data_IF_284300583691
#
_entry.id   IF_284300583691
#
_cell.length_a   1.000
_cell.length_b   1.000
_cell.length_c   1.000
_cell.angle_alpha   90.00
_cell.angle_beta   90.00
_cell.angle_gamma   90.00
#
_symmetry.space_group_name_H-M   'P 1'
#
loop_
_entity.id
_entity.type
_entity.pdbx_description
1 polymer ?
#
# COMPACT_ATOMS: atom_id res chain seq x y z
N UNK A 1 2.56 -0.94 14.82
CA UNK A 1 1.74 -1.49 15.40
C UNK A 1 1.67 -1.35 16.92
N UNK A 2 0.91 -0.68 17.43
CA UNK A 2 0.83 -0.21 19.15
C UNK A 2 1.13 -1.35 20.34
N UNK A 3 1.89 -2.39 20.56
CA UNK A 3 2.35 -3.14 21.40
C UNK A 3 2.10 -2.27 22.65
N UNK A 4 2.47 -1.23 23.05
CA UNK A 4 2.25 -0.29 24.33
C UNK A 4 0.88 -0.70 25.00
N UNK A 5 -0.20 -0.12 23.74
CA UNK A 5 -1.32 0.47 23.68
C UNK A 5 -2.21 -0.97 24.22
N UNK A 6 -1.78 -2.28 23.47
CA UNK A 6 -2.49 -3.46 23.54
C UNK A 6 -2.35 -4.26 24.76
N UNK A 7 -1.23 -4.12 25.38
CA UNK A 7 -1.04 -4.75 26.59
C UNK A 7 -1.03 -3.84 27.96
N UNK A 8 -1.44 -2.31 27.70
CA UNK A 8 -1.99 -1.79 28.61
C UNK A 8 -3.20 -2.10 28.76
N UNK A 9 -4.05 -2.03 28.14
CA UNK A 9 -5.40 -2.44 28.21
C UNK A 9 -5.93 -4.00 28.60
N UNK A 10 -5.14 -4.71 28.78
CA UNK A 10 -5.11 -5.78 29.41
C UNK A 10 -4.57 -5.96 30.59
N UNK A 11 -3.60 -5.31 30.99
CA UNK A 11 -2.72 -4.55 32.88
C UNK A 11 -3.79 -3.88 33.21
N UNK A 12 -4.52 -2.99 32.51
CA UNK A 12 -5.17 -1.93 33.14
C UNK A 12 -6.56 -2.72 34.16
N UNK A 13 -6.95 -3.52 32.81
CA UNK A 13 -8.01 -4.55 33.29
C UNK A 13 -7.93 -5.14 34.29
N UNK A 14 -6.39 -5.82 34.60
CA UNK A 14 -6.42 -6.65 36.10
C UNK A 14 -6.41 -5.97 36.95
N UNK A 15 -5.34 -4.37 37.29
CA UNK A 15 -5.23 -3.70 38.68
C UNK A 15 -6.97 -3.62 38.83
N UNK A 16 -7.90 -3.16 38.05
CA UNK A 16 -9.24 -2.42 38.38
C UNK A 16 -10.01 -3.43 39.35
N UNK A 17 -9.82 -4.39 38.55
CA UNK A 17 -10.45 -5.83 39.00
C UNK A 17 -10.24 -6.46 40.65
N UNK A 18 -8.95 -5.85 41.05
CA UNK A 18 -8.31 -6.31 41.74
C UNK A 18 -9.03 -5.10 43.42
N UNK A 19 -8.96 -3.86 42.60
CA UNK A 19 -9.30 -2.96 43.79
C UNK A 19 -10.92 -2.85 44.41
N UNK A 20 -11.88 -3.14 43.77
CA UNK A 20 -13.14 -3.15 43.46
C UNK A 20 -13.88 -4.79 44.75
N UNK A 21 -12.88 -5.47 44.35
CA UNK A 21 -13.49 -6.19 45.27
C UNK A 21 -13.08 -6.50 47.10
N UNK A 22 -12.20 -5.34 47.50
CA UNK A 22 -12.00 -5.20 48.69
C UNK A 22 -13.36 -4.56 49.44
N UNK A 23 -14.08 -3.91 48.47
CA UNK A 23 -15.49 -3.28 49.49
C UNK A 23 -16.43 -4.46 50.20
N UNK A 24 -15.89 -4.73 51.33
CA UNK A 24 -17.03 -5.29 52.29
C UNK A 24 -17.91 -7.03 52.11
N UNK A 25 -17.05 -7.64 52.17
CA UNK A 25 -17.69 -9.32 52.66
C UNK A 25 -16.64 -10.43 52.32
N UNK A 26 -16.79 -11.18 54.00
CA UNK A 26 -15.85 -11.76 53.96
C UNK A 26 -16.72 -13.54 53.43
N UNK A 27 -15.96 -13.21 52.33
CA UNK A 27 -16.78 -14.25 51.34
C UNK A 27 -15.95 -14.62 50.09
N UNK A 28 -15.71 -15.88 50.11
CA UNK A 28 -14.46 -16.54 49.31
C UNK A 28 -13.18 -16.24 48.64
N UNK A 29 -11.97 -17.04 48.85
CA UNK A 29 -10.72 -16.27 48.40
C UNK A 29 -10.61 -17.41 47.47
N UNK A 30 -11.65 -18.17 46.68
CA UNK A 30 -11.74 -18.72 46.21
C UNK A 30 -11.59 -18.36 44.51
N UNK A 31 -12.67 -16.79 44.72
CA UNK A 31 -13.54 -16.45 43.50
C UNK A 31 -12.21 -15.44 43.12
N UNK A 32 -11.17 -15.18 43.95
CA UNK A 32 -10.03 -14.28 43.48
C UNK A 32 -9.13 -15.12 42.43
N UNK A 33 -8.98 -15.85 42.99
CA UNK A 33 -7.67 -17.37 41.96
C UNK A 33 -8.41 -17.95 40.77
N UNK A 34 -9.93 -18.21 40.65
CA UNK A 34 -10.25 -18.31 39.61
C UNK A 34 -10.08 -17.08 38.54
N UNK A 35 -10.38 -15.80 39.33
CA UNK A 35 -10.05 -14.88 38.22
C UNK A 35 -8.63 -14.29 38.02
N UNK A 36 -7.62 -14.77 38.86
CA UNK A 36 -6.39 -14.41 38.32
C UNK A 36 -5.91 -15.69 37.42
N UNK A 37 -6.41 -16.87 37.81
CA UNK A 37 -6.36 -18.07 36.62
C UNK A 37 -6.93 -17.54 35.16
N UNK A 38 -7.83 -16.81 35.00
CA UNK A 38 -8.80 -16.42 33.95
C UNK A 38 -7.84 -15.71 33.11
N UNK A 39 -7.19 -14.21 33.82
CA UNK A 39 -6.40 -13.07 33.59
C UNK A 39 -4.77 -14.31 33.06
N UNK A 40 -4.05 -14.97 33.34
CA UNK A 40 -3.14 -15.68 33.22
C UNK A 40 -3.23 -16.32 32.12
N UNK A 41 -4.44 -17.30 31.66
CA UNK A 41 -5.17 -17.82 30.75
C UNK A 41 -5.18 -16.96 29.28
N UNK A 42 -6.04 -15.96 29.71
CA UNK A 42 -5.68 -14.91 28.84
C UNK A 42 -4.32 -14.50 27.58
N UNK A 43 -3.74 -13.76 28.59
CA UNK A 43 -2.26 -13.30 28.66
C UNK A 43 -1.48 -14.51 28.03
N UNK A 44 -1.65 -15.47 28.35
CA UNK A 44 -0.90 -16.51 27.85
C UNK A 44 -1.61 -17.24 26.34
N UNK A 45 -2.83 -16.98 26.30
CA UNK A 45 -3.60 -17.08 24.36
C UNK A 45 -2.70 -15.93 23.94
N UNK A 46 -3.03 -14.36 24.03
CA UNK A 46 -2.81 -13.00 23.67
C UNK A 46 -0.95 -13.62 23.02
N UNK A 47 -0.32 -13.82 23.85
CA UNK A 47 1.00 -14.27 23.86
C UNK A 47 1.71 -14.99 22.68
N UNK A 48 0.47 -16.31 22.71
CA UNK A 48 0.59 -17.34 21.35
C UNK A 48 0.21 -16.61 20.08
N UNK A 49 -0.54 -16.29 20.09
CA UNK A 49 -1.33 -15.48 18.94
C UNK A 49 -0.20 -14.47 18.47
N UNK A 50 0.09 -13.17 19.19
CA UNK A 50 1.40 -12.19 18.62
C UNK A 50 2.45 -13.28 18.24
N UNK A 51 3.08 -14.39 18.67
CA UNK A 51 3.71 -14.96 17.93
C UNK A 51 3.32 -15.58 16.89
N UNK A 52 2.06 -16.00 16.67
CA UNK A 52 1.72 -16.85 15.61
C UNK A 52 1.60 -15.81 14.21
N UNK A 53 1.43 -14.06 14.76
CA UNK A 53 0.83 -13.10 14.00
C UNK A 53 2.57 -13.13 13.16
N UNK A 54 3.67 -12.45 14.23
CA UNK A 54 4.82 -12.79 13.47
C UNK A 54 5.60 -13.41 12.59
N UNK A 55 5.02 -14.68 13.15
CA UNK A 55 5.74 -15.82 11.99
C UNK A 55 4.87 -15.74 10.58
N UNK A 56 3.25 -15.68 10.34
CA UNK A 56 3.01 -15.63 9.72
C UNK A 56 3.35 -13.93 8.66
N UNK A 57 3.79 -12.87 9.69
CA UNK A 57 4.41 -11.84 9.11
C UNK A 57 5.32 -12.03 8.05
N UNK A 58 6.15 -13.15 8.95
CA UNK A 58 7.51 -13.24 8.29
C UNK A 58 7.50 -14.06 7.02
N UNK A 59 6.79 -14.80 7.24
CA UNK A 59 6.64 -16.03 5.96
C UNK A 59 5.92 -15.34 4.40
N UNK A 60 5.12 -14.14 5.22
CA UNK A 60 4.36 -13.41 3.66
C UNK A 60 5.51 -12.48 3.18
N UNK A 61 6.63 -12.01 4.20
CA UNK A 61 7.64 -11.50 3.71
C UNK A 61 8.39 -11.98 2.77
N UNK A 62 8.82 -13.17 3.38
CA UNK A 62 9.93 -13.93 2.53
C UNK A 62 8.98 -14.63 1.42
N UNK A 63 7.47 -15.22 1.50
CA UNK A 63 6.82 -15.00 0.06
C UNK A 63 6.71 -13.95 -1.19
N UNK A 64 6.82 -13.21 -0.53
CA UNK A 64 7.15 -11.44 -1.64
C UNK A 64 8.26 -11.17 -2.03
N UNK A 65 9.39 -12.03 -1.48
CA UNK A 65 10.58 -11.63 -2.04
C UNK A 65 11.07 -12.64 -2.84
N UNK A 66 10.27 -14.17 -2.94
CA UNK A 66 10.77 -15.21 -3.74
C UNK A 66 9.47 -14.29 -5.09
N UNK A 67 8.29 -14.02 -5.04
CA UNK A 67 7.32 -13.12 -5.96
C UNK A 67 7.85 -11.93 -6.55
N UNK A 68 9.03 -11.52 -6.07
CA UNK A 68 9.53 -10.00 -6.60
C UNK A 68 10.71 -10.99 -7.37
N UNK A 69 11.68 -11.44 -7.16
CA UNK A 69 12.70 -12.34 -7.57
C UNK A 69 11.96 -13.24 -8.99
N UNK A 70 10.59 -13.97 -8.94
CA UNK A 70 10.58 -14.42 -9.97
C UNK A 70 10.38 -13.71 -10.98
N UNK A 71 9.34 -12.05 -10.37
CA UNK A 71 8.91 -11.20 -11.33
C UNK A 71 10.08 -10.53 -12.41
N UNK A 72 11.36 -10.69 -11.60
CA UNK A 72 12.46 -9.44 -12.02
C UNK A 72 12.96 -11.00 -12.79
N UNK A 73 13.13 -12.57 -12.85
CA UNK A 73 13.65 -13.29 -13.77
C UNK A 73 12.41 -13.43 -15.02
N UNK A 74 11.02 -12.91 -15.17
CA UNK A 74 10.03 -13.25 -16.42
C UNK A 74 10.06 -12.21 -16.63
N UNK A 75 10.66 -10.68 -16.28
CA UNK A 75 10.73 -9.37 -17.29
C UNK A 75 12.28 -9.47 -17.79
N UNK A 76 13.24 -10.14 -17.55
CA UNK A 76 14.82 -10.47 -18.29
C UNK A 76 14.49 -11.55 -18.78
N UNK A 77 13.63 -12.33 -18.77
CA UNK A 77 13.82 -13.75 -19.96
C UNK A 77 12.69 -13.08 -21.08
N UNK A 78 11.60 -12.01 -20.31
CA UNK A 78 10.85 -11.53 -21.78
C UNK A 78 11.88 -10.63 -22.65
N UNK A 79 13.03 -10.30 -21.99
CA UNK A 79 13.64 -9.30 -22.78
C UNK A 79 14.65 -10.00 -23.93
N UNK A 80 14.92 -11.12 -23.33
CA UNK A 80 15.97 -12.19 -23.67
C UNK A 80 15.34 -12.62 -24.98
N UNK A 81 14.08 -13.04 -24.77
CA UNK A 81 13.29 -13.68 -25.85
C UNK A 81 13.06 -12.87 -27.31
N UNK A 82 12.69 -11.42 -27.11
CA UNK A 82 12.34 -10.50 -27.75
C UNK A 82 14.03 -10.59 -28.64
N UNK A 83 14.80 -10.20 -27.54
CA UNK A 83 16.44 -9.72 -28.41
C UNK A 83 16.78 -10.97 -29.35
N UNK A 84 16.55 -12.22 -28.86
CA UNK A 84 16.81 -13.73 -29.78
C UNK A 84 15.50 -14.15 -30.95
N UNK A 85 14.55 -13.53 -30.89
CA UNK A 85 13.81 -13.26 -31.82
C UNK A 85 14.18 -12.46 -33.24
N UNK A 86 15.06 -11.10 -32.38
CA UNK A 86 15.13 -10.66 -33.72
C UNK A 86 16.47 -10.90 -34.43
N UNK A 87 16.99 -11.39 -33.33
CA UNK A 87 18.12 -11.72 -34.15
C UNK A 87 18.18 -12.93 -35.01
N UNK A 88 17.21 -14.28 -34.60
CA UNK A 88 17.02 -15.60 -35.50
C UNK A 88 16.30 -14.59 -36.61
N UNK A 89 15.33 -13.76 -36.54
CA UNK A 89 14.95 -12.92 -37.95
C UNK A 89 16.03 -12.65 -38.75
N UNK A 90 16.78 -11.77 -38.31
CA UNK A 90 17.84 -10.98 -39.14
C UNK A 90 18.99 -12.17 -39.64
N UNK A 91 19.16 -13.06 -38.71
CA UNK A 91 19.38 -14.48 -39.45
C UNK A 91 19.11 -15.09 -40.82
N UNK A 92 17.80 -15.49 -40.51
CA UNK A 92 16.73 -15.95 -41.39
C UNK A 92 17.08 -15.05 -42.66
N UNK A 93 16.98 -13.81 -42.49
CA UNK A 93 17.17 -12.84 -43.90
C UNK A 93 18.89 -12.94 -44.67
N UNK A 94 19.50 -12.98 -43.60
CA UNK A 94 20.94 -13.25 -44.31
C UNK A 94 20.91 -14.08 -45.13
N UNK A 95 20.49 -15.83 -43.97
CA UNK A 95 20.73 -16.58 -44.43
C UNK A 95 19.92 -17.07 -46.82
N UNK A 96 18.75 -16.54 -46.78
CA UNK A 96 18.20 -16.17 -47.62
C UNK A 96 18.59 -15.44 -48.70
N UNK A 97 19.39 -14.45 -47.93
CA UNK A 97 20.32 -13.56 -49.34
C UNK A 97 21.65 -14.42 -49.90
N UNK A 98 22.22 -14.91 -48.66
CA UNK A 98 23.10 -16.00 -49.36
C UNK A 98 22.93 -16.73 -50.09
N UNK A 99 21.69 -17.92 -49.88
CA UNK A 99 21.11 -18.62 -50.44
C UNK A 99 20.88 -18.17 -52.39
N UNK A 100 20.67 -17.02 -51.83
CA UNK A 100 20.46 -16.61 -53.10
C UNK A 100 21.64 -16.54 -54.09
N UNK A 101 22.95 -15.92 -53.38
CA UNK A 101 24.07 -15.38 -54.42
C UNK A 101 24.83 -16.63 -54.11
N UNK A 102 24.26 -17.51 -53.49
CA UNK A 102 25.02 -18.87 -53.96
C UNK A 102 24.51 -19.72 -55.30
N UNK A 103 23.77 -19.07 -55.70
CA UNK A 103 22.77 -20.02 -56.59
C UNK A 103 22.92 -19.39 -57.62
N UNK A 104 22.94 -17.83 -57.66
CA UNK A 104 23.53 -17.12 -59.01
C UNK A 104 24.75 -17.35 -59.59
N UNK A 105 25.61 -17.71 -58.33
CA UNK A 105 26.94 -18.11 -58.85
C UNK A 105 27.68 -19.14 -58.99
N UNK A 106 27.06 -20.07 -58.43
CA UNK A 106 26.28 -21.49 -59.31
C UNK A 106 26.34 -21.66 -60.64
N UNK A 107 24.89 -20.72 -60.74
CA UNK A 107 24.64 -20.69 -62.24
C UNK A 107 25.42 -20.14 -63.46
N UNK A 108 26.57 -19.16 -63.36
CA UNK A 108 27.16 -18.81 -64.16
C UNK A 108 28.61 -19.88 -64.01
N UNK A 109 28.80 -20.26 -62.83
CA UNK A 109 29.70 -21.77 -62.89
C UNK A 109 29.38 -22.90 -63.69
N UNK A 110 27.96 -23.01 -64.11
CA UNK A 110 27.47 -24.04 -64.46
C UNK A 110 27.53 -23.63 -66.00
N UNK A 111 27.52 -22.27 -66.34
CA UNK A 111 27.25 -22.11 -67.85
C UNK A 111 28.99 -22.10 -68.14
N UNK A 112 29.84 -21.54 -67.29
CA UNK A 112 31.17 -21.28 -67.54
C UNK A 112 31.60 -23.00 -67.99
N UNK A 113 31.15 -23.72 -67.01
CA UNK A 113 31.90 -25.16 -67.43
C UNK A 113 31.08 -25.79 -68.46
N UNK A 114 29.93 -25.61 -69.01
CA UNK A 114 29.77 -26.43 -70.02
C UNK A 114 29.73 -25.71 -71.12
N UNK A 115 30.53 -24.68 -71.25
CA UNK A 115 30.91 -24.13 -72.35
C UNK A 115 32.88 -24.69 -72.17
N UNK A 116 33.51 -24.46 -71.72
CA UNK A 116 34.52 -25.17 -71.70
C UNK A 116 34.35 -26.52 -71.89
N UNK A 117 33.48 -27.43 -71.90
CA UNK A 117 33.33 -29.09 -72.25
C UNK A 117 32.87 -28.56 -73.48
N UNK A 118 31.65 -28.51 -73.79
CA UNK A 118 30.99 -28.42 -75.09
C UNK A 118 32.11 -28.16 -76.47
N UNK A 119 33.05 -26.46 -76.12
CA UNK A 119 33.75 -25.86 -76.96
C UNK A 119 35.17 -26.57 -76.84
N UNK A 120 35.07 -27.39 -75.89
CA UNK A 120 36.94 -27.95 -76.05
C UNK A 120 37.61 -27.19 -75.46
N UNK A 121 37.49 -25.61 -74.55
CA UNK A 121 37.97 -24.53 -74.75
C UNK A 121 39.75 -24.86 -74.32
N UNK A 122 40.34 -25.75 -73.69
CA UNK A 122 41.90 -25.94 -73.22
C UNK A 122 42.08 -25.83 -74.74
N UNK A 123 41.97 -27.08 -75.19
CA UNK A 123 42.26 -27.17 -76.62
C UNK A 123 42.07 -25.59 -77.54
N UNK A 124 41.16 -24.77 -77.42
CA UNK A 124 40.63 -24.02 -78.23
C UNK A 124 41.98 -22.64 -77.65
N UNK A 125 42.01 -22.42 -76.11
CA UNK A 125 42.49 -21.54 -75.77
C UNK A 125 44.21 -21.76 -76.37
N UNK A 126 44.85 -23.12 -76.09
CA UNK A 126 46.20 -22.88 -76.60
C UNK A 126 46.09 -22.43 -78.14
N UNK A 127 44.87 -23.19 -79.43
CA UNK A 127 44.96 -22.63 -80.11
C UNK A 127 45.01 -21.15 -80.91
N UNK A 128 44.36 -20.71 -80.05
CA UNK A 128 44.13 -18.67 -79.54
C UNK A 128 45.53 -18.39 -79.28
N UNK A 129 46.15 -19.03 -78.38
CA UNK A 129 47.53 -18.65 -77.80
C UNK A 129 48.56 -18.87 -79.23
N UNK A 130 48.45 -19.79 -79.83
CA UNK A 130 49.42 -20.46 -80.88
C UNK A 130 49.35 -19.50 -82.61
N UNK A 131 47.98 -19.11 -82.33
CA UNK A 131 47.76 -18.40 -83.75
C UNK A 131 47.91 -16.85 -83.69
N UNK A 132 48.76 -16.24 -83.00
CA UNK A 132 49.22 -15.15 -82.89
C UNK A 132 50.19 -14.42 -83.96
N UNK A 133 50.01 -13.89 -84.31
CA UNK A 133 50.76 -12.77 -85.43
C UNK A 133 52.22 -12.49 -84.75
N UNK A 134 52.45 -11.97 -83.63
CA UNK A 134 53.46 -12.01 -82.80
C UNK A 134 54.11 -12.08 -81.75
N UNK A 135 55.39 -12.13 -80.99
CA UNK A 135 55.81 -12.16 -79.42
C UNK A 135 54.85 -11.26 -78.88
N UNK A 136 54.46 -10.14 -79.03
CA UNK A 136 53.75 -9.30 -78.19
C UNK A 136 52.19 -9.77 -78.36
N UNK A 137 51.74 -10.16 -79.06
CA UNK A 137 50.47 -10.50 -79.38
C UNK A 137 50.36 -11.83 -78.36
N UNK A 138 51.43 -12.67 -78.74
CA UNK A 138 51.28 -14.20 -77.64
C UNK A 138 50.79 -13.42 -75.91
N UNK A 139 51.71 -12.61 -75.87
CA UNK A 139 51.70 -12.02 -74.55
C UNK A 139 50.34 -11.23 -74.06
N UNK A 140 49.57 -10.46 -74.85
CA UNK A 140 48.47 -10.06 -74.14
C UNK A 140 47.12 -11.09 -74.29
N UNK A 141 47.30 -11.94 -75.51
CA UNK A 141 46.32 -13.00 -75.09
C UNK A 141 46.62 -13.63 -74.39
N UNK A 142 47.86 -14.30 -73.47
CA UNK A 142 48.15 -15.09 -72.46
C UNK A 142 47.74 -14.05 -70.88
N UNK A 143 47.95 -12.91 -71.14
CA UNK A 143 47.42 -12.23 -70.03
C UNK A 143 45.73 -12.26 -70.03
N UNK A 144 45.25 -12.02 -70.92
CA UNK A 144 43.65 -11.82 -71.13
C UNK A 144 43.32 -13.79 -70.94
N UNK A 145 43.87 -14.70 -71.31
CA UNK A 145 44.14 -16.13 -70.52
C UNK A 145 43.81 -16.19 -69.59
N UNK A 146 45.17 -16.00 -69.09
CA UNK A 146 45.17 -15.67 -67.49
C UNK A 146 44.16 -15.18 -66.43
N UNK A 147 43.50 -13.95 -66.88
CA UNK A 147 42.69 -13.04 -66.18
C UNK A 147 41.52 -14.20 -66.05
N UNK A 148 40.83 -14.88 -67.58
CA UNK A 148 40.00 -15.72 -67.29
C UNK A 148 39.87 -17.02 -66.28
N UNK A 149 41.25 -17.54 -66.14
CA UNK A 149 41.40 -18.69 -65.11
C UNK A 149 41.31 -18.06 -63.74
N UNK A 150 41.90 -16.61 -63.81
CA UNK A 150 41.69 -16.72 -62.30
C UNK A 150 40.62 -16.09 -61.86
N UNK A 151 39.74 -15.46 -62.50
CA UNK A 151 38.33 -14.86 -62.22
C UNK A 151 37.52 -16.35 -62.37
N UNK A 152 37.50 -17.40 -62.97
CA UNK A 152 37.43 -18.41 -62.70
C UNK A 152 37.46 -18.97 -61.45
N UNK A 153 38.74 -18.91 -61.08
CA UNK A 153 38.93 -19.28 -59.95
C UNK A 153 38.64 -18.18 -58.69
N UNK A 154 39.20 -17.60 -58.86
CA UNK A 154 38.22 -16.41 -57.77
C UNK A 154 36.61 -16.97 -57.59
N UNK A 155 35.91 -17.03 -58.61
CA UNK A 155 34.14 -17.38 -58.67
C UNK A 155 34.19 -18.90 -58.29
N UNK A 156 35.18 -19.89 -58.29
CA UNK A 156 35.08 -20.95 -57.55
C UNK A 156 34.99 -21.02 -55.81
N UNK A 157 35.96 -20.11 -55.62
CA UNK A 157 36.66 -20.03 -54.15
C UNK A 157 35.34 -19.41 -53.45
N UNK A 158 34.72 -18.20 -54.02
CA UNK A 158 33.58 -17.23 -53.70
C UNK A 158 32.55 -18.55 -53.17
N UNK A 159 32.38 -19.26 -53.80
CA UNK A 159 31.10 -19.93 -53.70
C UNK A 159 31.22 -21.19 -52.67
N UNK A 160 32.35 -21.47 -52.86
CA UNK A 160 32.85 -22.31 -51.84
C UNK A 160 32.89 -21.79 -50.35
N UNK A 161 33.46 -20.40 -49.95
CA UNK A 161 33.46 -19.70 -49.08
C UNK A 161 32.29 -19.29 -48.61
N UNK A 162 31.08 -18.51 -49.33
CA UNK A 162 29.91 -18.65 -49.12
C UNK A 162 29.03 -19.57 -48.48
N UNK A 163 29.43 -21.33 -49.11
CA UNK A 163 28.54 -22.29 -48.69
C UNK A 163 29.30 -22.65 -47.26
N UNK A 164 30.27 -22.24 -47.26
CA UNK A 164 31.11 -22.99 -45.54
C UNK A 164 30.40 -21.63 -44.23
N UNK A 165 30.08 -20.50 -44.65
CA UNK A 165 29.67 -19.46 -44.03
C UNK A 165 28.31 -20.08 -44.17
N UNK A 166 27.36 -20.48 -45.20
CA UNK A 166 25.61 -20.23 -44.76
C UNK A 166 25.86 -22.21 -44.06
N UNK A 167 26.78 -22.88 -44.06
CA UNK A 167 26.53 -23.56 -43.19
C UNK A 167 26.33 -23.20 -41.43
N UNK A 168 27.70 -22.53 -41.33
CA UNK A 168 27.99 -22.04 -39.58
C UNK A 168 27.07 -21.27 -39.90
N UNK A 169 26.68 -20.50 -40.13
CA UNK A 169 25.10 -19.41 -40.05
C UNK A 169 23.59 -20.39 -39.85
N UNK A 170 23.58 -21.29 -39.96
CA UNK A 170 22.80 -22.54 -39.95
C UNK A 170 23.04 -23.21 -39.01
N UNK A 171 24.09 -23.38 -38.49
CA UNK A 171 24.62 -24.06 -37.00
C UNK A 171 24.08 -22.75 -35.97
N UNK A 172 24.68 -21.63 -36.13
CA UNK A 172 24.11 -20.66 -35.49
C UNK A 172 22.79 -20.54 -35.57
N UNK A 173 21.64 -20.47 -36.53
CA UNK A 173 20.21 -20.16 -36.28
C UNK A 173 19.84 -21.45 -35.38
N UNK A 174 20.29 -22.52 -35.67
CA UNK A 174 19.79 -23.84 -34.69
C UNK A 174 19.99 -24.04 -33.29
N UNK A 175 21.43 -23.45 -32.76
CA UNK A 175 21.46 -23.22 -31.66
C UNK A 175 20.46 -21.95 -30.84
N UNK A 176 20.44 -20.72 -31.73
CA UNK A 176 19.66 -19.71 -30.83
C UNK A 176 18.06 -20.04 -31.28
N UNK A 177 17.37 -20.62 -31.92
CA UNK A 177 16.24 -21.25 -31.74
C UNK A 177 16.08 -22.69 -30.48
N UNK A 178 17.16 -23.42 -30.27
CA UNK A 178 17.34 -24.19 -29.17
C UNK A 178 17.07 -23.52 -28.00
N UNK A 179 18.01 -22.92 -27.83
CA UNK A 179 18.14 -21.40 -26.49
C UNK A 179 16.85 -20.56 -26.08
N UNK A 180 16.28 -20.25 -27.57
CA UNK A 180 14.83 -19.72 -27.53
C UNK A 180 13.50 -20.43 -27.12
N UNK A 181 14.02 -21.91 -27.50
CA UNK A 181 12.64 -22.75 -26.43
C UNK A 181 12.71 -23.18 -25.56
N UNK A 182 14.43 -22.99 -25.16
CA UNK A 182 14.34 -23.70 -23.44
C UNK A 182 14.07 -22.46 -22.51
N UNK A 183 14.11 -20.99 -23.06
CA UNK A 183 14.08 -20.06 -22.30
C UNK A 183 12.66 -19.75 -21.99
N UNK A 184 11.48 -20.27 -23.45
CA UNK A 184 9.98 -20.00 -23.41
C UNK A 184 9.65 -21.16 -22.32
N UNK A 185 10.20 -22.55 -22.10
CA UNK A 185 9.66 -23.30 -21.14
C UNK A 185 10.25 -22.78 -19.97
N UNK A 186 11.24 -21.95 -19.50
CA UNK A 186 11.69 -21.97 -18.26
C UNK A 186 11.04 -20.57 -17.70
N UNK A 187 10.46 -20.18 -18.73
CA UNK A 187 9.33 -18.80 -18.68
C UNK A 187 8.47 -19.21 -18.71
N UNK A 188 7.62 -20.41 -18.65
CA UNK A 188 6.52 -20.84 -18.10
C UNK A 188 5.93 -21.62 -17.14
N UNK A 189 7.54 -22.46 -16.83
CA UNK A 189 7.76 -23.15 -15.38
C UNK A 189 7.84 -21.80 -14.35
N UNK A 190 8.51 -20.54 -14.96
CA UNK A 190 8.21 -19.67 -13.71
C UNK A 190 6.65 -18.99 -13.82
N UNK A 191 6.61 -19.15 -14.18
CA UNK A 191 4.65 -18.47 -14.68
C UNK A 191 3.92 -19.08 -13.61
N UNK A 192 4.20 -20.69 -14.02
CA UNK A 192 3.03 -21.86 -12.57
C UNK A 192 3.76 -21.63 -11.79
N UNK A 193 5.74 -21.27 -11.10
CA UNK A 193 5.78 -21.28 -9.95
C UNK A 193 5.07 -19.51 -9.08
N UNK A 194 4.75 -18.89 -10.22
CA UNK A 194 4.60 -17.17 -9.82
C UNK A 194 2.77 -17.81 -9.20
N UNK A 195 2.75 -18.53 -9.73
CA UNK A 195 0.90 -18.60 -9.67
C UNK A 195 1.02 -19.40 -8.29
N UNK A 196 1.44 -20.75 -8.15
CA UNK A 196 2.08 -21.19 -6.85
C UNK A 196 2.22 -20.41 -5.75
N UNK A 197 3.08 -19.49 -5.85
CA UNK A 197 3.53 -18.29 -4.59
C UNK A 197 2.22 -17.45 -4.12
N UNK A 198 1.68 -17.01 -5.30
CA UNK A 198 0.70 -16.05 -5.00
C UNK A 198 -0.72 -16.66 -4.18
N UNK A 199 -0.50 -18.31 -4.77
CA UNK A 199 -2.45 -18.94 -4.11
C UNK A 199 -1.89 -19.27 -2.67
N UNK A 200 -0.26 -19.73 -2.30
CA UNK A 200 0.50 -19.66 -0.83
C UNK A 200 0.53 -17.96 -0.01
N UNK A 201 0.73 -16.98 -0.51
CA UNK A 201 0.59 -15.68 -0.41
C UNK A 201 -0.86 -15.41 0.40
N UNK A 202 -1.98 -15.69 -0.34
CA UNK A 202 -3.73 -15.32 -0.31
C UNK A 202 -3.77 -16.30 0.83
N UNK A 203 -3.33 -17.51 0.69
CA UNK A 203 -3.26 -18.66 2.16
C UNK A 203 -3.22 -18.31 3.53
N UNK A 204 -1.80 -17.72 3.56
CA UNK A 204 -1.07 -16.96 4.87
C UNK A 204 -1.60 -15.63 5.11
N UNK A 205 -2.21 -15.10 4.19
CA UNK A 205 -2.69 -13.57 4.43
C UNK A 205 -4.16 -14.16 4.85
N UNK A 206 -5.18 -14.80 4.88
CA UNK A 206 -6.00 -15.16 4.98
C UNK A 206 -5.88 -15.71 6.49
N UNK A 207 -5.02 -16.65 6.73
CA UNK A 207 -4.58 -17.22 8.44
C UNK A 207 -4.42 -15.99 9.04
N UNK A 208 -3.29 -15.13 8.43
CA UNK A 208 -3.01 -14.00 9.55
C UNK A 208 -4.64 -12.78 9.77
N UNK A 209 -5.28 -13.00 9.27
CA UNK A 209 -6.91 -11.82 9.30
C UNK A 209 -7.64 -13.05 10.45
N UNK A 210 -7.60 -13.81 9.81
CA UNK A 210 -8.27 -14.84 10.92
C UNK A 210 -7.57 -14.86 12.80
N UNK A 211 -6.37 -15.03 12.75
CA UNK A 211 -5.47 -15.12 13.80
C UNK A 211 -5.48 -13.46 14.19
N UNK A 212 -5.76 -12.55 13.41
CA UNK A 212 -5.62 -10.71 14.04
C UNK A 212 -7.21 -11.16 14.37
N UNK A 213 -8.29 -11.25 14.14
CA UNK A 213 -9.81 -11.23 14.49
C UNK A 213 -9.68 -12.54 15.76
N UNK A 214 -9.36 -13.25 15.89
CA UNK A 214 -9.12 -14.11 17.74
C UNK A 214 -8.51 -12.98 18.51
N UNK A 215 -7.47 -12.50 18.13
CA UNK A 215 -6.84 -11.46 19.01
C UNK A 215 -7.86 -10.23 19.59
N UNK A 216 -8.79 -9.36 18.13
CA UNK A 216 -9.58 -8.80 18.88
C UNK A 216 -11.00 -9.03 19.59
N UNK A 217 -11.37 -10.59 19.17
CA UNK A 217 -12.16 -11.63 19.90
C UNK A 217 -11.56 -11.27 21.80
N UNK A 218 -10.16 -11.93 21.96
CA UNK A 218 -9.86 -12.30 23.20
C UNK A 218 -9.66 -10.53 24.23
N UNK A 219 -9.67 -9.92 23.05
CA UNK A 219 -9.26 -8.03 23.44
C UNK A 219 -10.89 -7.94 23.91
N UNK A 220 -11.88 -7.87 23.06
CA UNK A 220 -12.96 -7.32 23.28
C UNK A 220 -13.63 -7.97 24.60
N UNK A 221 -13.83 -9.29 24.56
CA UNK A 221 -13.70 -10.21 25.61
C UNK A 221 -13.39 -9.75 27.33
N UNK A 222 -12.12 -9.24 27.11
CA UNK A 222 -11.31 -8.41 28.07
C UNK A 222 -11.83 -6.91 28.67
N UNK A 223 -11.87 -6.20 27.73
CA UNK A 223 -12.90 -5.13 27.98
C UNK A 223 -14.21 -4.97 28.48
N UNK A 224 -15.07 -5.91 27.52
CA UNK A 224 -16.26 -5.88 28.49
C UNK A 224 -16.18 -6.54 29.92
N UNK A 225 -15.58 -7.28 30.24
CA UNK A 225 -15.39 -7.79 32.00
C UNK A 225 -14.78 -6.78 32.61
N UNK A 226 -13.88 -5.41 31.59
CA UNK A 226 -12.93 -4.50 32.57
C UNK A 226 -14.34 -3.25 32.76
N UNK A 227 -15.52 -3.04 32.04
CA UNK A 227 -16.38 -2.20 32.22
C UNK A 227 -17.21 -2.49 32.81
N UNK A 228 -17.66 -4.01 33.41
CA UNK A 228 -18.84 -4.68 33.51
C UNK A 228 -19.45 -4.05 34.86
N UNK A 229 -18.24 -4.18 35.76
CA UNK A 229 -18.66 -3.42 36.98
C UNK A 229 -19.63 -2.27 37.12
N UNK A 230 -18.68 -1.09 36.41
CA UNK A 230 -19.09 0.30 36.46
C UNK A 230 -20.25 -0.05 35.54
N UNK A 231 -20.34 -0.48 34.47
CA UNK A 231 -21.84 -0.58 33.97
C UNK A 231 -22.82 -1.02 34.97
N UNK A 232 -22.51 -2.26 35.56
CA UNK A 232 -23.62 -2.91 36.48
C UNK A 232 -24.33 -1.93 37.53
N UNK A 233 -23.08 -0.93 38.32
CA UNK A 233 -23.88 -0.08 39.12
C UNK A 233 -24.33 0.98 38.61
N UNK A 234 -24.05 1.86 37.18
CA UNK A 234 -24.67 2.44 36.62
C UNK A 234 -26.45 2.24 36.07
N UNK A 235 -26.69 0.65 36.28
CA UNK A 235 -27.93 -0.02 35.74
C UNK A 235 -28.49 -0.41 37.37
N UNK A 236 -27.57 -0.42 38.19
CA UNK A 236 -28.57 -1.00 38.97
C UNK A 236 -28.92 0.41 40.70
N UNK A 237 -28.09 1.00 40.57
CA UNK A 237 -27.52 2.01 41.29
C UNK A 237 -28.85 3.09 41.36
N UNK A 238 -29.12 3.58 42.83
CA UNK A 238 -29.87 4.94 42.35
C UNK A 238 -29.07 6.10 43.49
N UNK A 239 -27.56 5.52 43.43
CA UNK A 239 -26.89 6.72 44.65
C UNK A 239 -26.05 7.06 43.82
N UNK A 240 -26.40 8.88 43.80
CA UNK A 240 -25.50 9.57 43.49
C UNK A 240 -23.87 9.48 43.13
N UNK A 241 -23.77 9.61 44.69
CA UNK A 241 -22.20 9.09 44.47
C UNK A 241 -21.32 8.15 43.97
N UNK A 242 -22.61 6.68 43.70
CA UNK A 242 -22.00 5.54 43.37
C UNK A 242 -21.99 5.69 41.79
N UNK A 243 -22.85 6.35 41.27
CA UNK A 243 -23.09 6.68 39.63
C UNK A 243 -22.13 7.62 39.01
N UNK A 244 -21.63 9.00 39.83
CA UNK A 244 -20.59 9.67 39.57
C UNK A 244 -19.22 9.02 39.80
N UNK A 245 -19.13 8.32 40.60
CA UNK A 245 -17.40 7.62 40.38
C UNK A 245 -17.29 6.81 39.41
N UNK A 246 -18.58 5.81 38.86
CA UNK A 246 -18.62 4.70 37.96
C UNK A 246 -18.66 5.49 36.43
N UNK A 247 -19.41 6.52 36.87
CA UNK A 247 -18.85 7.47 35.12
C UNK A 247 -17.85 7.80 34.54
N UNK A 248 -16.84 7.96 36.42
CA UNK A 248 -15.52 8.69 36.16
C UNK A 248 -14.75 7.87 35.49
N UNK A 249 -14.93 6.55 36.29
CA UNK A 249 -13.96 5.67 35.68
C UNK A 249 -14.02 4.84 34.56
N UNK A 250 -15.60 5.15 34.09
CA UNK A 250 -15.71 4.86 32.81
C UNK A 250 -14.97 6.06 31.54
N UNK A 251 -14.90 6.94 32.03
CA UNK A 251 -14.47 8.19 31.35
C UNK A 251 -13.14 8.05 31.61
N UNK A 252 -12.71 7.48 32.14
CA UNK A 252 -11.08 7.30 32.40
C UNK A 252 -10.62 6.03 31.78
N UNK A 253 -11.47 4.80 31.58
CA UNK A 253 -11.11 3.96 30.60
C UNK A 253 -11.65 3.89 29.16
N UNK A 254 -12.35 4.81 28.64
CA UNK A 254 -12.65 4.83 27.42
C UNK A 254 -11.53 4.82 25.96
N UNK A 255 -10.26 5.84 26.80
CA UNK A 255 -9.30 6.36 25.49
C UNK A 255 -8.33 5.12 25.47
N UNK A 256 -8.40 4.28 26.54
CA UNK A 256 -7.50 2.77 26.78
C UNK A 256 -8.32 1.65 26.35
N UNK A 257 -9.47 1.63 25.41
CA UNK A 257 -9.91 0.68 25.38
C UNK A 257 -9.48 0.71 23.47
N UNK A 258 -9.66 -0.79 22.92
CA UNK A 258 -9.56 -0.81 21.56
C UNK A 258 -11.11 -1.03 20.80
N UNK A 259 -11.53 -2.33 22.16
CA UNK A 259 -12.71 -2.27 20.96
C UNK A 259 -14.21 -1.24 20.56
N UNK A 260 -14.36 -0.77 19.71
CA UNK A 260 -15.45 -0.01 19.26
C UNK A 260 -16.77 -0.64 20.16
N UNK A 261 -17.16 -1.53 20.05
CA UNK A 261 -18.17 -1.87 20.64
C UNK A 261 -18.29 -1.54 22.27
N UNK A 262 -17.15 -1.91 22.58
CA UNK A 262 -16.74 -1.78 24.26
C UNK A 262 -17.17 0.11 24.48
N UNK A 263 -16.23 0.34 23.70
CA UNK A 263 -16.53 1.54 23.65
C UNK A 263 -17.58 2.41 23.61
N UNK A 264 -18.73 1.80 22.90
CA UNK A 264 -19.95 2.62 22.53
C UNK A 264 -21.20 2.15 23.84
N UNK A 265 -20.87 0.82 23.95
CA UNK A 265 -21.38 0.23 25.25
C UNK A 265 -21.00 1.39 26.63
N UNK A 266 -19.89 1.74 26.55
CA UNK A 266 -19.39 2.65 27.89
C UNK A 266 -19.83 4.06 27.94
N UNK A 267 -19.62 4.24 26.28
CA UNK A 267 -20.24 5.69 26.55
C UNK A 267 -21.85 5.91 26.40
N UNK A 268 -22.65 4.43 26.49
CA UNK A 268 -24.06 4.68 26.38
C UNK A 268 -24.35 4.59 28.11
N UNK A 269 -23.51 3.69 28.64
CA UNK A 269 -23.54 3.67 30.26
C UNK A 269 -23.55 4.70 31.35
N UNK A 270 -22.78 5.85 30.72
CA UNK A 270 -22.37 7.12 30.75
C UNK A 270 -23.65 7.66 30.69
N UNK A 271 -23.82 7.86 29.34
CA UNK A 271 -25.04 8.46 29.27
C UNK A 271 -26.35 8.38 30.28
N UNK A 272 -26.79 7.20 30.27
CA UNK A 272 -27.68 6.50 31.45
C UNK A 272 -27.27 7.34 32.58
N UNK A 273 -25.97 6.81 33.31
CA UNK A 273 -25.91 7.53 34.51
C UNK A 273 -26.03 8.68 34.54
N UNK A 274 -25.47 9.94 33.71
CA UNK A 274 -25.64 11.15 33.91
C UNK A 274 -27.48 11.60 34.24
N UNK A 275 -27.89 10.92 32.94
CA UNK A 275 -29.82 11.15 33.05
C UNK A 275 -30.29 10.12 34.12
N UNK A 276 -30.15 9.91 34.67
CA UNK A 276 -30.24 9.15 36.61
C UNK A 276 -30.09 10.56 37.50
N UNK A 277 -28.59 10.47 37.59
CA UNK A 277 -28.06 11.38 38.38
C UNK A 277 -29.34 13.11 38.04
N UNK A 278 -29.38 13.29 36.85
CA UNK A 278 -30.06 14.50 36.39
C UNK A 278 -31.68 14.35 37.34
N UNK A 279 -32.29 13.12 37.41
CA UNK A 279 -33.68 12.47 37.43
C UNK A 279 -33.87 12.79 39.19
N UNK A 280 -32.69 11.85 39.77
CA UNK A 280 -32.48 12.25 40.85
C UNK A 280 -32.98 13.48 41.64
N UNK A 281 -31.69 14.32 40.78
CA UNK A 281 -31.39 15.53 41.39
C UNK A 281 -32.73 16.88 41.22
N UNK A 282 -33.76 16.47 40.23
CA UNK A 282 -34.43 17.00 39.80
C UNK A 282 -35.68 16.17 40.89
N UNK A 283 -36.01 15.48 41.03
CA UNK A 283 -36.58 14.77 42.34
C UNK A 283 -36.55 14.85 43.55
N UNK A 284 -35.23 15.30 44.10
CA UNK A 284 -34.52 15.74 45.36
C UNK A 284 -34.92 17.41 45.36
N UNK A 285 -34.60 18.10 44.64
CA UNK A 285 -35.32 19.30 44.71
C UNK A 285 -36.81 19.98 43.92
N UNK A 286 -37.24 19.21 43.74
CA UNK A 286 -38.75 19.23 43.67
C UNK A 286 -39.56 18.48 45.10
N UNK A 287 -38.73 17.84 46.17
CA UNK A 287 -39.16 17.55 47.71
C UNK A 287 -38.69 19.00 48.65
N UNK A 288 -37.73 19.77 47.82
CA UNK A 288 -36.96 20.76 48.65
C UNK A 288 -38.10 21.93 48.35
N UNK A 289 -38.61 22.01 47.17
CA UNK A 289 -39.35 23.40 46.80
C UNK A 289 -41.19 23.53 47.42
N UNK A 290 -41.97 21.88 47.11
CA UNK A 290 -43.08 21.66 48.34
C UNK A 290 -43.07 21.50 49.64
N UNK A 291 -41.68 22.17 50.87
CA UNK A 291 -41.41 22.27 51.86
C UNK A 291 -41.37 23.54 52.49
N UNK A 292 -42.16 24.49 51.44
CA UNK A 292 -42.10 26.35 51.48
C UNK A 292 -43.53 26.74 51.78
N UNK A 293 -43.25 27.58 52.79
CA UNK A 293 -45.16 28.44 53.17
C UNK A 293 -44.98 29.73 51.86
N UNK A 294 -46.25 29.38 50.97
CA UNK A 294 -46.21 30.58 49.96
C UNK A 294 -46.37 31.50 51.03
N UNK A 295 -45.81 32.70 50.36
CA UNK A 295 -46.45 34.24 50.61
C UNK A 295 -45.75 35.11 49.32
N UNK A 296 -46.80 35.62 48.43
CA UNK A 296 -47.47 36.90 47.71
C UNK A 296 -46.22 37.63 47.02
N UNK A 297 -47.26 37.99 45.84
CA UNK A 297 -47.19 39.19 45.03
C UNK A 297 -46.06 39.65 44.45
N UNK A 298 -45.96 38.90 42.94
CA UNK A 298 -46.34 40.09 41.54
C UNK A 298 -45.05 41.28 40.90
N UNK A 299 -44.70 41.52 40.06
CA UNK A 299 -44.78 42.55 38.73
C UNK A 299 -43.66 43.18 38.73
N UNK A 300 -43.08 42.53 37.83
CA UNK A 300 -42.77 42.73 36.20
C UNK A 300 -41.57 43.66 35.79
N UNK A 301 -40.69 43.37 35.05
CA UNK A 301 -40.43 43.86 33.92
C UNK A 301 -40.00 43.30 32.76
N UNK A 302 -40.25 43.54 32.03
CA UNK A 302 -40.04 43.29 30.62
C UNK A 302 -39.09 42.59 29.66
N UNK A 303 -38.39 41.46 29.30
CA UNK A 303 -38.59 41.52 27.78
C UNK A 303 -38.91 40.12 27.19
N UNK A 304 -39.29 40.02 25.81
CA UNK A 304 -39.88 38.49 25.02
C UNK A 304 -38.57 38.56 24.43
N UNK A 305 -38.77 37.25 23.14
CA UNK A 305 -38.66 36.55 23.52
C UNK A 305 -37.40 35.90 22.27
N UNK A 306 -36.93 34.83 22.59
CA UNK A 306 -36.32 33.13 21.20
C UNK A 306 -35.05 33.00 21.38
N UNK A 307 -34.88 31.75 20.98
CA UNK A 307 -34.40 30.56 20.13
C UNK A 307 -32.83 30.54 20.56
N UNK A 308 -33.22 28.80 21.06
CA UNK A 308 -31.91 27.74 20.84
C UNK A 308 -30.93 27.92 21.65
N UNK A 309 -30.34 26.88 22.15
CA UNK A 309 -28.96 26.65 22.50
C UNK A 309 -28.36 26.66 21.29
N UNK A 310 -26.91 27.16 21.85
CA UNK A 310 -25.69 27.41 20.88
C UNK A 310 -24.14 27.63 21.44
N UNK A 311 -23.88 26.20 21.03
CA UNK A 311 -22.10 25.97 21.45
C UNK A 311 -21.46 27.40 20.85
N UNK A 312 -20.99 28.07 22.10
CA UNK A 312 -20.43 29.39 21.67
C UNK A 312 -19.13 28.84 21.79
N UNK A 313 -18.71 29.22 20.28
CA UNK A 313 -17.10 29.98 20.10
C UNK A 313 -16.26 30.42 20.87
N UNK A 314 -14.99 29.47 21.11
CA UNK A 314 -14.14 30.42 22.42
C UNK A 314 -13.18 31.46 21.74
N UNK A 315 -13.14 31.40 20.61
CA UNK A 315 -12.40 32.58 20.10
C UNK A 315 -12.65 32.50 18.18
N UNK A 316 -12.46 33.48 17.54
CA UNK A 316 -12.80 34.06 16.25
C UNK A 316 -11.92 34.55 15.70
N UNK A 317 -11.04 33.96 13.94
CA UNK A 317 -10.10 34.29 13.84
C UNK A 317 -10.21 34.72 12.16
N UNK A 318 -9.81 35.95 11.43
CA UNK A 318 -9.39 35.91 9.98
C UNK A 318 -8.12 35.49 9.51
N UNK A 319 -8.21 33.99 9.08
CA UNK A 319 -6.49 33.59 8.77
C UNK A 319 -6.62 33.75 7.01
N UNK A 320 -5.96 33.26 6.18
CA UNK A 320 -5.59 33.18 5.17
C UNK A 320 -5.23 31.54 4.65
N UNK A 321 -6.01 30.55 4.29
CA UNK A 321 -6.08 29.44 3.77
C UNK A 321 -5.55 29.09 2.77
N UNK A 322 -4.50 28.08 2.85
CA UNK A 322 -3.82 27.55 1.39
C UNK A 322 -4.93 25.79 1.41
N UNK A 323 -3.99 24.84 0.99
CA UNK A 323 -4.47 23.47 0.64
C UNK A 323 -3.78 23.02 0.12
N UNK A 324 -3.70 21.86 0.66
CA UNK A 324 -2.41 20.66 0.12
C UNK A 324 -2.90 19.45 0.34
N UNK A 325 -2.82 17.77 -0.43
CA UNK A 325 -3.05 16.69 -0.31
C UNK A 325 -1.53 15.72 -0.06
N UNK A 326 -1.44 14.60 0.27
CA UNK A 326 -0.89 13.68 0.60
C UNK A 326 -0.25 13.82 1.60
N UNK A 327 1.20 13.93 1.97
CA UNK A 327 1.66 13.47 3.23
C UNK A 327 0.87 12.01 3.66
N UNK A 328 2.79 11.97 4.91
CA UNK A 328 2.62 10.21 5.15
C UNK A 328 2.16 10.37 6.81
N UNK A 329 2.41 11.58 7.65
CA UNK A 329 1.83 11.86 8.71
C UNK A 329 2.04 12.80 9.23
N UNK A 330 0.88 13.67 10.32
CA UNK A 330 1.38 14.54 10.41
C UNK A 330 1.72 15.17 11.58
N UNK A 331 1.94 16.28 12.33
CA UNK A 331 3.14 16.44 13.30
C UNK A 331 2.49 16.13 14.94
N UNK A 332 1.29 15.79 15.08
CA UNK A 332 0.61 14.96 15.65
C UNK A 332 0.58 13.60 15.49
N UNK A 333 1.33 13.24 14.51
CA UNK A 333 1.39 11.78 13.89
C UNK A 333 0.10 11.07 13.87
N UNK A 334 -0.59 11.35 13.20
CA UNK A 334 -1.79 11.02 12.75
C UNK A 334 -1.76 10.68 11.24
N UNK A 335 -2.63 9.97 10.43
CA UNK A 335 -2.95 10.24 8.96
C UNK A 335 -3.51 11.26 8.43
N UNK A 336 -3.23 12.50 7.56
CA UNK A 336 -4.21 13.40 7.37
C UNK A 336 -5.23 13.32 6.51
N UNK A 337 -6.83 13.45 6.72
CA UNK A 337 -7.97 13.02 6.44
C UNK A 337 -8.98 14.57 5.90
N UNK A 338 -9.52 14.35 4.76
CA UNK A 338 -10.79 15.30 4.91
C UNK A 338 -11.95 14.04 4.65
N UNK A 339 -12.97 15.17 5.36
CA UNK A 339 -13.97 14.42 5.41
C UNK A 339 -15.22 15.83 5.60
N UNK A 340 -15.80 15.87 4.65
CA UNK A 340 -16.85 17.76 4.87
C UNK A 340 -18.33 17.39 5.97
N UNK A 341 -18.22 15.66 6.15
CA UNK A 341 -19.46 15.50 7.24
C UNK A 341 -19.12 14.84 8.62
N UNK A 342 -17.14 15.12 8.70
CA UNK A 342 -17.07 14.46 9.89
C UNK A 342 -15.96 15.57 9.98
N UNK A 343 -14.30 15.22 10.82
CA UNK A 343 -13.85 15.79 11.28
C UNK A 343 -12.48 15.81 10.30
N UNK A 344 -11.97 17.07 10.09
CA UNK A 344 -10.79 17.20 8.79
C UNK A 344 -9.42 17.29 9.72
N UNK A 345 -8.25 17.49 8.69
CA UNK A 345 -7.16 17.60 9.29
C UNK A 345 -6.95 18.84 8.74
N UNK A 346 -6.44 19.64 9.53
CA UNK A 346 -5.30 21.06 9.31
C UNK A 346 -4.05 21.25 9.63
N UNK A 347 -2.90 22.30 8.70
CA UNK A 347 -2.12 22.75 9.60
C UNK A 347 -2.02 23.88 10.18
N UNK A 348 -1.21 24.15 11.01
CA UNK A 348 -1.21 25.66 12.03
C UNK A 348 0.02 25.97 12.96
N UNK A 349 0.05 27.17 12.99
CA UNK A 349 1.10 27.77 13.38
C UNK A 349 0.48 27.36 14.99
N UNK A 350 1.22 26.97 16.14
CA UNK A 350 0.97 26.08 16.94
C UNK A 350 0.80 27.23 18.44
N UNK A 351 1.84 28.00 17.57
CA UNK A 351 1.75 29.96 18.64
C UNK A 351 0.52 30.54 18.81
N UNK A 352 -0.80 30.31 17.62
CA UNK A 352 -1.87 31.29 17.11
C UNK A 352 -2.92 29.54 17.64
N UNK A 353 -2.92 28.75 17.46
CA UNK A 353 -3.63 27.52 17.13
C UNK A 353 -2.96 26.29 18.03
N UNK A 354 -3.19 26.18 19.05
CA UNK A 354 -2.64 24.72 19.61
C UNK A 354 -2.75 23.53 18.98
N UNK A 355 -2.19 22.70 19.19
CA UNK A 355 -2.08 21.25 18.55
C UNK A 355 -3.11 20.61 19.25
N UNK A 356 -3.69 20.02 18.41
CA UNK A 356 -5.32 19.35 19.28
C UNK A 356 -6.53 20.21 19.76
N UNK A 357 -6.31 21.19 18.76
CA UNK A 357 -7.31 22.03 19.25
C UNK A 357 -8.69 21.85 18.15
N UNK A 358 -10.16 22.17 18.46
CA UNK A 358 -11.08 21.72 17.19
C UNK A 358 -11.79 22.68 17.06
N UNK A 359 -11.31 22.90 15.68
CA UNK A 359 -11.89 24.14 15.11
C UNK A 359 -13.05 24.46 14.22
N UNK A 360 -13.91 25.23 13.36
CA UNK A 360 -14.53 25.09 12.24
C UNK A 360 -13.99 26.53 11.37
N UNK A 361 -14.21 26.07 10.15
CA UNK A 361 -13.45 26.80 8.98
C UNK A 361 -14.49 27.34 8.05
N UNK A 362 -14.74 28.56 7.75
CA UNK A 362 -15.75 29.07 7.03
C UNK A 362 -15.71 28.09 5.33
N UNK A 363 -16.95 27.19 5.21
CA UNK A 363 -16.39 26.88 3.64
C UNK A 363 -16.02 25.36 3.66
N UNK A 364 -15.21 25.58 4.64
CA UNK A 364 -14.32 23.76 4.94
C UNK A 364 -15.37 23.17 5.87
N UNK A 365 -15.35 22.89 6.75
CA UNK A 365 -16.25 22.48 8.04
C UNK A 365 -15.52 22.19 9.47
N UNK A 366 -15.72 21.25 9.90
CA UNK A 366 -14.93 20.81 11.93
C UNK A 366 -13.83 19.96 11.17
N UNK A 367 -12.47 21.04 12.09
CA UNK A 367 -11.02 20.31 11.85
C UNK A 367 -10.16 19.94 13.21
N UNK A 368 -9.48 19.31 12.79
CA UNK A 368 -8.12 19.59 13.95
C UNK A 368 -6.91 19.85 13.51
N UNK A 369 -6.43 20.88 14.37
CA UNK A 369 -5.30 21.66 14.36
C UNK A 369 -4.24 20.13 14.77
N UNK A 370 -3.45 19.46 13.10
CA UNK A 370 -2.94 18.36 14.01
C UNK A 370 -1.80 18.27 13.39
N UNK A 371 -1.07 19.13 12.03
CA UNK A 371 -0.13 19.37 11.60
C UNK A 371 0.60 20.70 11.83
N UNK A 372 1.53 20.64 11.24
CA UNK A 372 1.97 22.21 11.18
C UNK A 372 3.04 21.68 9.82
N UNK A 373 3.40 23.00 9.20
CA UNK A 373 4.48 23.49 7.80
C UNK A 373 5.47 24.34 8.05
N UNK A 374 6.46 24.20 7.58
CA UNK A 374 7.72 25.56 7.44
C UNK A 374 7.12 26.52 7.02
N UNK A 375 5.99 26.85 6.34
CA UNK A 375 5.67 27.78 5.66
C UNK A 375 4.39 28.34 6.38
N UNK A 376 3.77 27.47 7.12
CA UNK A 376 2.44 27.91 7.83
C UNK A 376 2.86 28.56 9.77
N UNK A 377 2.97 29.97 9.11
CA UNK A 377 3.44 30.79 10.58
C UNK A 377 2.30 32.05 10.36
N UNK A 378 2.27 32.48 11.91
CA UNK A 378 1.48 33.20 11.88
C UNK A 378 -0.42 33.40 12.03
N UNK A 379 -1.30 33.58 10.96
CA UNK A 379 -2.64 33.89 10.63
C UNK A 379 -2.61 33.11 9.51
N UNK A 380 -1.62 31.96 9.18
CA UNK A 380 -1.60 31.33 7.54
C UNK A 380 -2.51 29.95 8.41
N UNK A 381 -3.27 29.21 8.02
CA UNK A 381 -3.62 27.64 8.15
C UNK A 381 -3.55 26.66 6.69
N UNK A 382 -3.17 25.44 6.51
CA UNK A 382 -3.24 25.09 5.37
C UNK A 382 -4.01 24.15 5.69
N UNK A 383 -5.01 23.75 4.86
CA UNK A 383 -6.45 22.46 4.72
C UNK A 383 -5.85 21.51 3.81
N UNK A 384 -6.00 20.04 4.42
CA UNK A 384 -5.85 19.15 3.56
C UNK A 384 -7.05 19.04 3.35
N UNK A 385 -7.07 18.08 1.72
CA UNK A 385 -7.96 17.55 0.79
C UNK A 385 -7.21 15.86 0.38
N UNK A 386 -8.37 14.96 0.04
CA UNK A 386 -7.75 13.79 -0.10
C UNK A 386 -7.72 13.80 -1.97
N UNK A 387 -7.98 15.12 -2.61
CA UNK A 387 -7.39 15.25 -3.99
C UNK A 387 -6.67 15.87 -4.47
N UNK A 388 -6.15 16.43 -5.40
CA UNK A 388 -4.95 17.35 -5.55
C UNK A 388 -6.21 18.34 -6.60
N UNK A 389 -7.03 17.90 -7.11
CA UNK A 389 -8.23 18.88 -7.97
C UNK A 389 -9.29 19.59 -6.80
N UNK A 390 -9.29 18.87 -5.57
CA UNK A 390 -9.70 19.46 -4.23
C UNK A 390 -9.29 20.90 -4.35
N UNK A 391 -8.05 20.61 -4.04
CA UNK A 391 -6.62 21.64 -3.37
C UNK A 391 -6.98 22.43 -4.89
N UNK A 392 -6.84 22.43 -6.06
CA UNK A 392 -7.31 23.62 -6.97
C UNK A 392 -8.08 24.23 -6.86
N UNK A 393 -9.73 23.22 -6.59
CA UNK A 393 -10.77 24.13 -6.59
C UNK A 393 -10.76 25.05 -5.64
N UNK A 394 -9.98 24.94 -4.54
CA UNK A 394 -9.93 25.75 -3.24
C UNK A 394 -9.02 26.63 -3.52
N UNK A 395 -7.56 26.58 -3.58
CA UNK A 395 -7.10 27.77 -4.04
C UNK A 395 -6.94 28.64 -2.70
N UNK A 396 -6.18 29.54 -2.73
CA UNK A 396 -5.44 30.63 -1.66
C UNK A 396 -6.42 31.88 -1.51
N UNK A 397 -7.25 31.88 -0.49
CA UNK A 397 -8.66 32.61 -0.20
C UNK A 397 -8.15 33.15 1.34
N UNK A 398 -9.23 34.31 1.82
CA UNK A 398 -9.15 34.28 3.35
C UNK A 398 -10.22 33.60 3.96
N UNK A 399 -10.18 32.90 5.14
CA UNK A 399 -11.18 32.15 5.66
C UNK A 399 -11.44 32.78 7.64
N UNK A 400 -12.69 32.84 7.94
CA UNK A 400 -12.99 32.26 8.96
C UNK A 400 -12.91 31.60 9.75
N UNK A 401 -11.70 31.40 10.54
CA UNK A 401 -11.63 30.22 12.01
C UNK A 401 -11.94 30.05 13.33
N UNK A 402 -13.37 29.70 14.01
CA UNK A 402 -13.96 29.46 14.87
C UNK A 402 -13.07 28.61 15.62
N UNK A 403 -12.88 28.69 16.95
CA UNK A 403 -11.78 27.63 17.79
C UNK A 403 -13.32 27.48 18.68
N UNK A 404 -13.36 26.22 18.56
CA UNK A 404 -14.58 25.42 19.53
C UNK A 404 -14.53 24.51 20.92
N UNK A 405 -13.25 24.18 20.44
CA UNK A 405 -12.84 23.65 21.88
C UNK A 405 -10.63 23.40 22.04
N UNK A 406 -10.32 23.69 23.26
CA UNK A 406 -8.75 23.67 23.07
C UNK A 406 -8.13 21.84 23.06
N UNK A 407 -6.90 21.98 23.04
CA UNK A 407 -6.61 20.47 22.95
C UNK A 407 -6.74 20.02 24.66
N UNK A 408 -7.50 18.74 24.87
CA UNK A 408 -8.22 18.27 25.33
C UNK A 408 -9.45 18.44 25.72
N UNK A 409 -10.22 19.43 25.58
CA UNK A 409 -11.62 19.57 25.75
C UNK A 409 -12.56 18.73 25.18
N UNK A 410 -12.37 18.11 24.03
CA UNK A 410 -13.10 17.57 23.37
C UNK A 410 -12.81 16.07 23.17
#
# INVERSE_FOLDING_TARGET
>A
MNRKSTVLSVLLATTICFTNIIGSFSVYADDLDNERQAISESKAQYDLLDEQILSLNSEIANINIEIDNINTKLKDNETQIANTEAEIKSTKALLEQTEIEISEKESILSKRLRNIQKSNLMSNMLAYLLASESLTDIFDRFDAVSKIVYLDKELISEVKEKKETLTVTMDELSSKEASLQALKEETESSLKELESKKSEQETKMAQLNEEQAKVSSVIEANEQKLIAYSVSIIENSNTISELQESISTLTYLIPTLNSSTVIEAANNSISQGNLKVEKINAEEKAKAEAAIPSRGESMTVTFTPGASSGSTALSTLTMQSTAYTGGTLTATGTKPVYNPGGISTIAVDPSVIPLGSKVYVSGYGIAIAADTGGAINGNIIDLYFNSEADCIAWGRRNVTVEILALPGQW
#
